data_IF_361030375289
#
_entry.id   IF_361030375289
#
_cell.length_a   1.000
_cell.length_b   1.000
_cell.length_c   1.000
_cell.angle_alpha   90.00
_cell.angle_beta   90.00
_cell.angle_gamma   90.00
#
_symmetry.space_group_name_H-M   'P 1'
#
loop_
_entity.id
_entity.type
_entity.pdbx_description
1 polymer ?
#
# COMPACT_ATOMS: atom_id res chain seq x y z
N UNK A 1 -5.39 -5.38 -39.80
CA UNK A 1 -6.02 -4.29 -39.66
C UNK A 1 -5.54 -3.26 -38.58
N UNK A 2 -5.16 -2.20 -39.15
CA UNK A 2 -4.20 -0.86 -38.41
C UNK A 2 -5.68 -0.09 -37.81
N UNK A 3 -5.59 0.41 -36.46
CA UNK A 3 -6.10 0.96 -35.97
C UNK A 3 -5.68 2.34 -35.64
N UNK A 4 -6.37 3.57 -35.78
CA UNK A 4 -6.08 4.66 -35.71
C UNK A 4 -5.95 5.14 -33.70
N UNK A 5 -7.32 4.76 -33.35
CA UNK A 5 -7.35 4.94 -31.98
C UNK A 5 -8.20 3.47 -31.33
N UNK A 6 -7.96 3.30 -30.03
CA UNK A 6 -8.32 2.42 -29.58
C UNK A 6 -9.10 2.78 -28.24
N UNK A 7 -10.26 2.96 -27.81
CA UNK A 7 -11.40 3.31 -26.57
C UNK A 7 -11.60 2.20 -26.28
N UNK A 8 -11.75 1.99 -24.65
CA UNK A 8 -12.30 1.17 -24.20
C UNK A 8 -12.55 0.79 -22.60
N UNK A 9 -13.53 0.31 -22.24
CA UNK A 9 -13.55 -0.08 -20.51
C UNK A 9 -13.71 -1.78 -20.60
N UNK A 10 -12.28 -2.38 -20.45
CA UNK A 10 -12.36 -3.43 -20.42
C UNK A 10 -12.87 -4.48 -19.26
N UNK A 11 -13.16 -5.84 -19.15
CA UNK A 11 -13.46 -6.71 -17.88
C UNK A 11 -12.43 -6.25 -17.31
N UNK A 12 -12.85 -5.90 -16.29
CA UNK A 12 -12.27 -5.83 -14.71
C UNK A 12 -11.56 -6.85 -14.17
N UNK A 13 -12.00 -8.02 -13.69
CA UNK A 13 -11.59 -9.37 -13.34
C UNK A 13 -12.55 -10.66 -14.08
N UNK A 14 -11.71 -11.60 -13.75
CA UNK A 14 -12.77 -12.92 -13.76
C UNK A 14 -13.15 -13.13 -12.81
N UNK A 15 -15.08 -13.56 -12.96
CA UNK A 15 -15.17 -14.55 -11.88
C UNK A 15 -14.89 -15.46 -11.84
N UNK A 16 -14.26 -16.15 -9.99
CA UNK A 16 -13.93 -17.32 -10.19
C UNK A 16 -15.04 -18.05 -9.50
N UNK A 17 -15.52 -18.85 -10.26
CA UNK A 17 -16.83 -19.70 -9.83
C UNK A 17 -17.34 -20.45 -8.53
N UNK A 18 -17.14 -19.24 -7.75
CA UNK A 18 -18.51 -19.40 -6.89
C UNK A 18 -17.53 -19.89 -5.32
N UNK A 19 -16.34 -20.40 -5.56
CA UNK A 19 -15.64 -21.44 -4.53
C UNK A 19 -15.01 -20.30 -3.31
N UNK A 20 -15.73 -20.60 -1.87
CA UNK A 20 -15.45 -20.02 -0.63
C UNK A 20 -13.36 -20.22 -0.53
N UNK A 21 -12.86 -18.89 -1.22
CA UNK A 21 -11.46 -18.64 -0.76
C UNK A 21 -10.89 -18.06 -2.46
N UNK A 22 -11.16 -18.08 -3.65
CA UNK A 22 -10.71 -17.58 -4.77
C UNK A 22 -10.98 -16.03 -4.74
N UNK A 23 -9.60 -15.28 -4.38
CA UNK A 23 -10.23 -13.81 -5.01
C UNK A 23 -9.70 -13.70 -6.49
N UNK A 24 -10.97 -12.71 -7.25
CA UNK A 24 -10.86 -12.39 -8.74
C UNK A 24 -9.64 -11.99 -8.88
N UNK A 25 -9.60 -12.54 -9.65
CA UNK A 25 -7.99 -12.39 -10.88
C UNK A 25 -8.45 -11.11 -11.83
N UNK A 26 -7.66 -9.93 -11.35
CA UNK A 26 -7.34 -9.20 -12.58
C UNK A 26 -7.20 -9.34 -13.79
N UNK A 27 -8.00 -9.16 -15.01
CA UNK A 27 -7.29 -9.09 -16.37
C UNK A 27 -7.71 -8.35 -17.21
N UNK A 28 -8.00 -6.91 -17.25
CA UNK A 28 -7.73 -5.25 -17.85
C UNK A 28 -6.55 -5.27 -18.31
N UNK A 29 -5.57 -5.77 -17.45
CA UNK A 29 -3.92 -5.31 -17.87
C UNK A 29 -3.56 -6.23 -18.70
N UNK A 30 -4.37 -7.51 -19.68
CA UNK A 30 -4.13 -8.33 -20.41
C UNK A 30 -5.04 -7.54 -21.56
N UNK A 31 -6.26 -6.87 -21.02
CA UNK A 31 -6.39 -5.95 -22.88
C UNK A 31 -5.73 -5.18 -22.94
N UNK A 32 -5.53 -3.57 -21.94
CA UNK A 32 -4.52 -2.89 -22.15
C UNK A 32 -3.14 -3.46 -22.93
N UNK A 33 -2.62 -4.66 -22.86
CA UNK A 33 -1.60 -5.04 -23.49
C UNK A 33 -1.79 -5.51 -25.01
N UNK A 34 -2.65 -6.06 -25.33
CA UNK A 34 -2.90 -6.49 -26.47
C UNK A 34 -3.47 -4.94 -27.02
N UNK A 35 -3.91 -4.25 -26.85
CA UNK A 35 -4.85 -2.92 -27.52
C UNK A 35 -3.06 -2.18 -27.92
N UNK A 36 -2.19 -2.18 -26.94
CA UNK A 36 -0.84 -1.53 -27.16
C UNK A 36 -0.08 -2.12 -28.58
N UNK A 37 -0.47 -3.90 -28.43
CA UNK A 37 0.43 -4.59 -29.61
C UNK A 37 -0.28 -4.43 -31.27
N UNK A 38 -1.39 -3.99 -30.97
CA UNK A 38 -2.05 -3.50 -32.16
C UNK A 38 -1.80 -2.00 -32.75
N UNK A 39 -0.22 -1.60 -32.13
CA UNK A 39 -0.11 -0.55 -32.51
C UNK A 39 -1.14 0.94 -32.52
N UNK A 40 -1.57 1.00 -32.17
CA UNK A 40 -2.77 2.09 -32.51
C UNK A 40 -2.11 3.53 -32.29
N UNK A 41 -2.44 4.42 -32.75
CA UNK A 41 -1.63 6.10 -32.99
C UNK A 41 -2.45 6.53 -31.41
N UNK A 42 -3.60 6.50 -30.87
CA UNK A 42 -3.87 6.61 -29.32
C UNK A 42 -4.86 5.37 -29.12
N UNK A 43 -4.59 5.43 -27.70
CA UNK A 43 -4.94 4.52 -26.86
C UNK A 43 -5.94 4.81 -25.82
N UNK A 44 -6.85 4.62 -25.47
CA UNK A 44 -7.42 5.16 -24.53
C UNK A 44 -8.45 4.41 -23.71
N UNK A 45 -8.64 3.38 -22.19
CA UNK A 45 -8.95 2.91 -21.23
C UNK A 45 -9.36 3.48 -20.07
N UNK A 46 -10.49 2.98 -19.06
CA UNK A 46 -10.53 3.08 -18.10
C UNK A 46 -10.91 1.60 -17.32
N UNK A 47 -9.75 2.07 -16.30
CA UNK A 47 -9.51 0.71 -15.54
C UNK A 47 -9.41 0.95 -14.41
N UNK A 48 -9.27 0.25 -13.38
CA UNK A 48 -9.00 -0.03 -11.81
C UNK A 48 -7.73 0.01 -11.59
N UNK A 49 -7.76 1.62 -10.94
CA UNK A 49 -6.62 1.92 -10.46
C UNK A 49 -5.87 1.55 -8.97
N UNK A 50 -6.40 -0.04 -8.97
CA UNK A 50 -5.47 -0.65 -7.96
C UNK A 50 -3.82 -1.11 -8.38
N UNK A 51 -3.96 -1.11 -9.77
CA UNK A 51 -2.29 -1.71 -10.05
C UNK A 51 -1.28 0.04 -9.68
N UNK A 52 -1.72 0.54 -9.67
CA UNK A 52 -0.54 1.67 -9.10
C UNK A 52 0.23 1.20 -7.36
N UNK A 53 -0.59 0.06 -7.09
CA UNK A 53 -0.01 -0.25 -6.02
C UNK A 53 0.29 -2.18 -6.13
N UNK A 54 0.73 -2.64 -7.30
CA UNK A 54 1.22 -3.67 -7.68
C UNK A 54 0.28 -4.82 -7.12
N UNK A 55 0.83 -6.25 -6.62
CA UNK A 55 0.55 -6.96 -6.69
C UNK A 55 -1.02 -7.90 -7.27
N UNK A 56 -1.28 -8.98 -7.12
CA UNK A 56 -2.17 -9.83 -7.73
C UNK A 56 -2.04 -10.30 -9.11
N UNK A 57 -0.77 -9.96 -9.03
CA UNK A 57 -0.26 -10.24 -10.90
C UNK A 57 0.25 -9.18 -11.32
N UNK A 58 -0.25 -7.88 -11.12
CA UNK A 58 -0.11 -6.69 -11.57
C UNK A 58 1.41 -6.22 -11.48
N UNK A 59 2.46 -6.34 -10.75
CA UNK A 59 3.25 -5.92 -10.63
C UNK A 59 4.07 -5.40 -12.02
N UNK A 60 4.12 -6.57 -12.94
CA UNK A 60 5.18 -6.00 -14.10
C UNK A 60 4.30 -4.98 -14.70
N UNK A 61 3.20 -4.73 -14.51
CA UNK A 61 1.78 -4.48 -15.73
C UNK A 61 2.09 -2.99 -15.13
N UNK A 62 2.25 -2.72 -13.48
CA UNK A 62 2.24 -1.37 -12.83
C UNK A 62 4.10 -1.07 -13.50
N UNK A 63 5.05 -1.56 -13.44
CA UNK A 63 6.21 -1.03 -13.70
C UNK A 63 6.43 -0.40 -15.51
N UNK A 64 5.39 -1.28 -16.12
CA UNK A 64 5.28 -1.25 -17.71
C UNK A 64 4.47 0.19 -17.79
N UNK A 65 3.33 0.33 -17.09
CA UNK A 65 2.72 1.92 -16.92
C UNK A 65 3.61 3.13 -16.36
N UNK A 66 4.35 2.42 -15.50
CA UNK A 66 5.00 4.00 -15.30
C UNK A 66 6.05 3.87 -15.57
N UNK A 67 6.68 2.96 -16.48
CA UNK A 67 7.67 3.50 -17.19
C UNK A 67 7.58 3.95 -18.86
N UNK A 68 6.39 4.00 -19.20
CA UNK A 68 5.44 3.95 -20.43
C UNK A 68 5.84 5.52 -20.80
N UNK A 69 6.61 6.26 -20.91
CA UNK A 69 6.26 7.59 -21.74
C UNK A 69 6.09 8.35 -22.59
N UNK A 70 4.57 7.36 -23.18
CA UNK A 70 3.87 7.70 -24.26
C UNK A 70 2.16 7.77 -23.64
N UNK A 71 2.62 7.18 -22.04
CA UNK A 71 0.80 7.99 -21.28
C UNK A 71 1.38 9.69 -21.20
N UNK A 72 0.42 10.13 -22.05
CA UNK A 72 0.09 11.83 -21.91
C UNK A 72 -0.72 12.04 -21.11
N UNK A 73 -1.41 11.43 -20.92
CA UNK A 73 -2.55 11.99 -19.59
C UNK A 73 -3.22 10.57 -18.34
N UNK A 74 -3.08 10.75 -17.66
CA UNK A 74 -3.66 9.81 -16.79
C UNK A 74 -4.81 10.84 -15.88
N UNK A 75 -5.94 10.01 -15.66
CA UNK A 75 -6.74 10.51 -14.77
C UNK A 75 -7.11 9.64 -13.57
N UNK A 76 -7.29 10.29 -12.48
CA UNK A 76 -7.62 9.31 -11.41
C UNK A 76 -9.02 9.73 -10.50
N UNK A 77 -9.28 8.84 -10.05
CA UNK A 77 -10.81 8.96 -9.80
C UNK A 77 -10.11 8.06 -8.22
N UNK A 78 -10.10 8.48 -7.14
CA UNK A 78 -10.16 7.89 -5.94
C UNK A 78 -11.25 6.72 -5.33
N UNK A 79 -12.48 7.88 -5.91
CA UNK A 79 -13.58 7.77 -5.47
C UNK A 79 -14.63 6.85 -6.77
N UNK A 80 -15.10 5.52 -6.90
CA UNK A 80 -15.20 5.52 -8.66
C UNK A 80 -16.47 6.01 -8.86
N UNK A 81 -16.95 6.14 -7.45
CA UNK A 81 -18.67 6.74 -7.94
C UNK A 81 -18.59 8.24 -8.59
N UNK A 82 -17.24 8.99 -8.48
CA UNK A 82 -17.32 10.50 -9.26
C UNK A 82 -17.05 9.93 -10.76
N UNK A 83 -16.84 9.08 -10.93
CA UNK A 83 -16.58 8.60 -12.70
C UNK A 83 -17.69 7.68 -13.15
N UNK A 84 -18.25 7.10 -11.95
CA UNK A 84 -19.59 6.02 -12.15
C UNK A 84 -20.33 5.75 -11.39
N UNK A 85 -21.48 6.64 -11.27
CA UNK A 85 -22.68 6.89 -10.39
C UNK A 85 -23.27 5.31 -10.05
N UNK A 86 -22.87 5.09 -8.63
CA UNK A 86 -23.67 4.02 -8.09
C UNK A 86 -22.93 2.43 -8.32
N UNK A 87 -21.64 2.59 -8.63
CA UNK A 87 -20.90 1.53 -8.79
C UNK A 87 -19.66 2.14 -7.99
N UNK A 88 -19.31 1.07 -6.81
CA UNK A 88 -18.24 1.19 -6.05
C UNK A 88 -16.73 -0.08 -6.37
N UNK A 89 -15.49 0.52 -6.65
CA UNK A 89 -14.68 -0.57 -7.05
C UNK A 89 -13.67 0.28 -6.12
N UNK A 90 -13.09 -0.91 -5.22
CA UNK A 90 -11.88 -0.47 -4.14
C UNK A 90 -10.79 -0.50 -4.85
N UNK A 91 -10.31 0.69 -4.23
CA UNK A 91 -9.03 1.30 -4.99
C UNK A 91 -9.43 2.53 -5.82
N UNK A 92 -10.55 2.54 -6.42
CA UNK A 92 -11.29 3.75 -7.53
C UNK A 92 -10.81 3.46 -8.74
N UNK A 93 -10.64 4.18 -9.75
CA UNK A 93 -10.68 4.04 -11.22
C UNK A 93 -9.99 5.14 -11.79
N UNK A 94 -9.24 5.21 -13.06
CA UNK A 94 -8.60 5.97 -13.88
C UNK A 94 -8.44 5.24 -15.24
N UNK A 95 -8.58 6.54 -15.77
CA UNK A 95 -8.31 6.76 -17.51
C UNK A 95 -7.22 6.93 -17.74
N UNK A 96 -6.50 6.76 -19.36
CA UNK A 96 -5.53 7.02 -19.46
C UNK A 96 -5.69 7.57 -21.06
N UNK A 97 -4.64 8.46 -21.69
CA UNK A 97 -4.51 8.49 -23.00
C UNK A 97 -2.65 8.69 -23.62
N UNK A 98 -3.02 7.39 -23.91
CA UNK A 98 -1.44 6.85 -24.25
C UNK A 98 -1.69 7.26 -26.11
N UNK A 99 -0.64 7.83 -26.28
CA UNK A 99 0.10 8.27 -27.72
C UNK A 99 1.12 7.63 -28.54
N UNK A 100 1.05 6.90 -29.49
CA UNK A 100 2.09 6.21 -29.65
C UNK A 100 3.59 6.94 -29.97
N UNK A 101 3.47 8.27 -30.41
CA UNK A 101 4.34 10.00 -30.54
C UNK A 101 5.04 10.00 -29.57
N UNK A 102 3.96 10.06 -28.36
CA UNK A 102 4.69 10.85 -27.79
C UNK A 102 5.62 10.56 -26.96
N UNK A 103 6.95 11.32 -25.78
CA UNK A 103 7.97 10.94 -24.87
C UNK A 103 8.25 11.97 -24.17
N UNK A 104 7.86 11.71 -23.20
CA UNK A 104 7.89 12.88 -21.54
C UNK A 104 7.12 12.60 -20.38
N UNK A 105 6.70 13.83 -19.68
CA UNK A 105 6.35 14.03 -18.61
C UNK A 105 4.40 14.10 -19.05
N UNK A 106 3.77 13.12 -17.89
CA UNK A 106 2.14 12.66 -18.14
C UNK A 106 1.40 14.16 -17.83
N UNK A 107 0.54 14.41 -18.05
CA UNK A 107 -0.23 15.68 -17.25
C UNK A 107 -1.00 14.59 -16.77
N UNK A 108 -0.96 14.53 -15.22
CA UNK A 108 -2.02 13.61 -13.81
C UNK A 108 -2.75 14.21 -13.70
N UNK A 109 -3.81 14.10 -13.25
CA UNK A 109 -4.90 14.65 -12.55
C UNK A 109 -6.00 13.82 -11.50
N UNK A 110 -5.35 14.43 -10.63
CA UNK A 110 -7.02 13.73 -9.63
C UNK A 110 -7.66 14.76 -9.28
N UNK A 111 -9.05 13.55 -9.24
CA UNK A 111 -10.21 14.20 -8.93
C UNK A 111 -10.92 13.70 -7.85
N UNK A 112 -11.11 14.73 -6.77
CA UNK A 112 -11.73 14.07 -5.90
C UNK A 112 -12.75 15.69 -5.02
N UNK A 113 -14.01 14.91 -4.71
CA UNK A 113 -15.01 15.62 -4.63
C UNK A 113 -15.34 16.85 -5.84
N UNK A 114 -15.55 16.36 -6.92
CA UNK A 114 -15.84 17.62 -8.03
C UNK A 114 -14.70 18.21 -8.22
N UNK A 115 -13.25 18.45 -7.54
CA UNK A 115 -11.90 19.03 -7.51
C UNK A 115 -11.44 18.48 -8.35
N UNK A 116 -10.35 19.54 -9.03
CA UNK A 116 -9.26 18.67 -10.46
C UNK A 116 -8.24 18.89 -9.85
N UNK A 117 -6.99 18.62 -9.58
CA UNK A 117 -5.83 18.67 -8.84
C UNK A 117 -4.68 18.43 -10.40
N UNK A 118 -4.58 19.02 -11.40
CA UNK A 118 -3.36 18.99 -11.80
C UNK A 118 -1.95 18.61 -12.07
N UNK A 119 -1.11 18.37 -12.16
CA UNK A 119 0.06 18.30 -11.98
C UNK A 119 1.08 17.78 -13.11
N UNK A 120 1.80 18.30 -13.97
CA UNK A 120 2.72 17.29 -14.92
C UNK A 120 4.03 16.80 -14.06
N UNK A 121 4.30 15.42 -14.92
CA UNK A 121 5.45 14.80 -13.87
C UNK A 121 5.72 13.53 -14.57
N UNK A 122 7.15 12.62 -15.07
CA UNK A 122 7.06 11.52 -14.73
C UNK A 122 6.33 10.33 -13.84
N UNK A 123 5.64 9.28 -14.60
CA UNK A 123 5.27 8.55 -13.21
C UNK A 123 5.87 7.81 -12.78
N UNK A 124 7.18 7.23 -13.14
CA UNK A 124 8.36 6.73 -12.27
C UNK A 124 9.47 7.68 -11.66
N UNK A 125 8.40 8.74 -11.14
CA UNK A 125 9.43 9.81 -9.66
C UNK A 125 9.94 8.83 -8.97
N UNK A 126 9.21 8.21 -8.59
CA UNK A 126 9.28 6.81 -7.19
C UNK A 126 9.28 5.58 -7.80
N UNK A 127 9.49 4.27 -7.02
CA UNK A 127 9.14 3.30 -7.08
C UNK A 127 7.44 2.89 -6.93
N UNK A 128 7.39 3.44 -5.94
CA UNK A 128 5.43 3.77 -5.60
C UNK A 128 4.99 5.09 -6.14
N UNK A 129 3.67 4.60 -6.65
CA UNK A 129 3.37 5.73 -7.27
C UNK A 129 2.66 6.63 -6.30
N UNK A 130 2.83 7.80 -6.10
CA UNK A 130 1.91 8.79 -5.77
C UNK A 130 0.69 8.91 -5.82
N UNK A 131 -0.54 9.30 -4.88
CA UNK A 131 -1.50 9.14 -5.99
C UNK A 131 -2.34 10.41 -5.77
N UNK A 132 -1.85 11.30 -5.09
CA UNK A 132 -2.31 12.63 -4.20
C UNK A 132 -1.33 13.27 -4.83
N UNK A 133 -1.96 14.38 -5.85
CA UNK A 133 -0.69 15.27 -6.45
C UNK A 133 -0.38 16.58 -5.51
N UNK A 134 -1.32 16.33 -4.64
CA UNK A 134 -1.29 17.42 -3.15
C UNK A 134 0.06 17.36 -2.54
N UNK A 135 0.60 15.61 -2.47
CA UNK A 135 0.86 14.98 -1.54
C UNK A 135 2.51 15.02 -1.98
N UNK A 136 2.58 15.35 -3.67
CA UNK A 136 3.81 15.03 -3.80
C UNK A 136 4.95 15.93 -3.38
N UNK A 137 4.48 17.18 -3.32
CA UNK A 137 5.50 18.28 -2.80
C UNK A 137 5.91 18.14 -1.43
N UNK A 138 5.21 17.03 -0.25
CA UNK A 138 5.61 16.96 0.82
C UNK A 138 6.40 15.99 0.79
N UNK A 139 6.28 14.53 -0.26
CA UNK A 139 6.91 13.31 -0.16
C UNK A 139 8.01 14.00 -0.57
N UNK A 140 8.71 15.18 -1.70
CA UNK A 140 9.81 15.32 -2.18
C UNK A 140 10.62 16.19 -1.08
N UNK A 141 9.93 16.76 -0.32
CA UNK A 141 10.47 17.76 0.49
C UNK A 141 11.29 16.72 1.79
N UNK A 142 10.22 15.76 1.95
CA UNK A 142 10.97 14.37 2.91
C UNK A 142 12.18 13.60 2.20
N UNK A 143 11.28 13.18 1.42
CA UNK A 143 12.47 13.02 0.78
C UNK A 143 14.35 13.45 0.43
N UNK A 144 13.94 14.86 0.31
CA UNK A 144 15.50 15.60 0.63
C UNK A 144 16.22 15.68 1.83
N UNK A 145 14.82 16.07 2.56
CA UNK A 145 15.37 15.98 4.14
C UNK A 145 15.62 15.31 5.27
N UNK A 146 15.52 14.04 4.44
CA UNK A 146 15.45 12.77 5.45
C UNK A 146 16.98 12.05 5.02
N UNK A 147 17.44 11.16 6.32
CA UNK A 147 18.49 10.62 5.96
C UNK A 147 18.12 9.73 5.10
N UNK A 148 19.54 8.90 4.36
CA UNK A 148 19.38 8.04 3.31
C UNK A 148 18.16 6.62 3.80
N UNK A 149 17.85 6.44 4.88
CA UNK A 149 16.98 5.48 5.43
C UNK A 149 15.25 5.69 5.73
N UNK A 150 15.12 4.81 5.03
CA UNK A 150 13.05 5.01 5.32
C UNK A 150 13.08 3.56 6.22
N UNK A 151 11.44 3.85 6.59
CA UNK A 151 10.75 2.71 8.08
C UNK A 151 10.82 1.62 7.25
N UNK A 152 10.49 1.42 6.11
CA UNK A 152 10.42 0.32 5.54
C UNK A 152 11.39 -1.26 5.74
N UNK A 153 12.73 -0.20 5.80
CA UNK A 153 13.95 -1.10 5.64
C UNK A 153 13.29 -1.70 7.55
N UNK A 154 13.22 -1.48 8.10
CA UNK A 154 12.88 -1.48 9.32
C UNK A 154 11.46 -2.67 9.88
N UNK A 155 10.70 -2.62 8.92
CA UNK A 155 9.37 -3.29 8.83
C UNK A 155 9.61 -4.91 8.25
N UNK A 156 8.79 -5.69 9.03
CA UNK A 156 9.10 -7.52 8.78
C UNK A 156 8.95 -7.62 7.36
N UNK A 157 8.73 -8.94 7.03
CA UNK A 157 8.12 -9.14 6.10
C UNK A 157 7.06 -9.89 6.36
N UNK A 158 5.90 -9.99 5.69
CA UNK A 158 4.86 -11.29 6.10
C UNK A 158 5.00 -12.65 6.80
N UNK A 159 4.48 -12.65 8.07
CA UNK A 159 5.05 -13.81 8.46
C UNK A 159 5.81 -13.48 9.53
N UNK A 160 6.23 -12.52 10.02
CA UNK A 160 7.68 -12.46 10.82
C UNK A 160 8.53 -13.54 11.65
N UNK A 161 7.51 -14.87 12.25
CA UNK A 161 7.74 -15.46 13.15
C UNK A 161 7.60 -16.67 12.31
N UNK A 162 6.86 -17.05 11.02
CA UNK A 162 6.49 -18.17 10.19
C UNK A 162 4.88 -18.72 10.52
N UNK A 163 4.44 -17.66 11.61
CA UNK A 163 3.02 -18.52 11.82
C UNK A 163 1.96 -18.01 11.01
N UNK A 164 0.94 -18.57 10.27
CA UNK A 164 -0.27 -18.22 9.48
C UNK A 164 -1.70 -17.64 10.74
N UNK A 165 -2.34 -17.27 9.76
CA UNK A 165 -3.43 -16.72 10.78
C UNK A 165 -4.24 -17.67 11.38
N UNK A 166 -4.37 -18.80 10.79
CA UNK A 166 -4.83 -20.12 11.50
C UNK A 166 -4.19 -20.75 11.89
N UNK A 167 -3.16 -20.39 12.69
CA UNK A 167 -2.25 -21.31 14.18
C UNK A 167 -3.47 -21.18 15.39
N UNK A 168 -3.31 -22.25 15.81
CA UNK A 168 -4.07 -23.07 17.35
C UNK A 168 -3.34 -22.38 17.90
N UNK A 169 -3.44 -21.94 19.31
CA UNK A 169 -2.48 -21.99 20.79
C UNK A 169 -2.26 -23.63 21.11
N UNK A 170 -1.49 -23.30 21.93
CA UNK A 170 -0.99 -24.80 22.71
C UNK A 170 -1.70 -24.41 23.74
N UNK A 171 -1.73 -25.84 24.43
CA UNK A 171 -2.21 -26.02 26.03
C UNK A 171 -0.97 -24.74 27.01
N UNK A 172 -0.01 -25.33 26.87
CA UNK A 172 1.25 -25.35 27.34
C UNK A 172 2.49 -24.65 26.48
N UNK A 173 3.04 -23.31 27.00
CA UNK A 173 4.17 -23.04 25.73
C UNK A 173 4.75 -21.69 26.93
N UNK A 174 5.81 -21.69 26.27
CA UNK A 174 7.12 -20.39 26.80
C UNK A 174 7.11 -19.49 25.88
N UNK A 175 5.77 -19.34 25.21
CA UNK A 175 6.02 -17.76 24.30
C UNK A 175 4.66 -17.33 24.60
N UNK A 176 4.26 -16.00 24.59
CA UNK A 176 2.99 -15.91 24.16
C UNK A 176 2.14 -15.13 22.58
N UNK A 177 1.20 -16.05 22.22
CA UNK A 177 0.99 -15.81 20.96
C UNK A 177 0.14 -14.41 20.56
N UNK A 178 -0.02 -13.51 19.40
CA UNK A 178 -1.07 -12.81 19.66
C UNK A 178 -1.70 -13.40 18.36
N UNK A 179 -2.44 -13.82 18.13
CA UNK A 179 -3.45 -13.97 16.46
C UNK A 179 -4.52 -12.52 16.50
N UNK A 180 -5.20 -12.77 15.25
CA UNK A 180 -6.72 -12.10 15.18
C UNK A 180 -7.80 -12.78 15.30
N UNK A 181 -7.52 -13.88 16.17
CA UNK A 181 -8.64 -14.91 17.28
C UNK A 181 -8.53 -14.47 18.67
N UNK A 182 -7.62 -13.72 19.14
CA UNK A 182 -7.01 -13.32 20.71
C UNK A 182 -5.39 -13.65 20.83
N UNK A 183 -5.56 -14.11 21.91
CA UNK A 183 -3.88 -13.93 22.92
C UNK A 183 -3.71 -15.55 23.32
N UNK A 184 -2.75 -16.36 23.48
CA UNK A 184 -2.42 -17.82 24.31
C UNK A 184 -0.97 -18.18 23.99
N UNK A 185 -1.10 -18.97 24.08
CA UNK A 185 0.55 -20.20 24.19
C UNK A 185 0.96 -20.23 23.00
N UNK A 186 2.42 -20.37 22.89
CA UNK A 186 2.73 -21.28 21.93
C UNK A 186 4.54 -21.91 22.26
N UNK A 187 4.45 -22.72 21.52
CA UNK A 187 5.71 -23.30 21.91
C UNK A 187 6.62 -22.96 21.50
N UNK A 188 8.14 -22.75 21.80
CA UNK A 188 9.52 -21.95 20.90
C UNK A 188 9.93 -22.46 19.67
N UNK A 189 9.78 -24.24 19.80
CA UNK A 189 10.00 -25.06 18.45
C UNK A 189 8.82 -24.89 17.25
N UNK A 190 7.93 -24.36 16.97
CA UNK A 190 6.85 -23.74 16.42
C UNK A 190 7.11 -22.77 15.86
N UNK A 191 8.09 -21.73 16.22
CA UNK A 191 8.78 -20.85 15.25
C UNK A 191 9.36 -21.01 14.00
N UNK A 192 9.61 -20.47 12.99
CA UNK A 192 10.28 -20.74 11.60
C UNK A 192 10.95 -19.59 11.17
N UNK A 193 10.55 -18.36 11.40
CA UNK A 193 10.78 -17.03 11.06
C UNK A 193 11.31 -16.37 12.49
N UNK A 194 12.40 -14.87 12.12
CA UNK A 194 12.57 -14.09 13.42
C UNK A 194 12.84 -14.38 14.71
N UNK A 195 13.13 -15.55 15.18
CA UNK A 195 13.73 -16.12 16.09
C UNK A 195 14.59 -14.94 16.67
N UNK A 196 15.58 -14.29 15.98
CA UNK A 196 16.27 -13.51 16.66
C UNK A 196 15.52 -11.93 17.66
N UNK A 197 14.38 -11.73 16.64
CA UNK A 197 12.88 -11.14 17.39
C UNK A 197 12.36 -11.66 18.52
N UNK A 198 12.52 -12.52 19.14
CA UNK A 198 11.88 -13.27 20.07
C UNK A 198 11.90 -12.35 21.43
N UNK A 199 13.34 -12.45 21.84
CA UNK A 199 13.67 -11.92 23.43
C UNK A 199 13.90 -10.57 23.06
N UNK A 200 13.21 -9.65 22.50
CA UNK A 200 13.32 -8.42 22.05
C UNK A 200 12.32 -7.58 22.06
N UNK A 201 12.20 -6.30 22.58
CA UNK A 201 11.00 -5.17 22.42
C UNK A 201 10.57 -4.91 20.78
N UNK A 202 9.28 -4.93 20.64
CA UNK A 202 9.29 -4.77 19.09
C UNK A 202 7.86 -3.95 19.07
N UNK A 203 7.62 -3.29 18.08
CA UNK A 203 6.45 -2.36 17.31
C UNK A 203 5.47 -3.79 16.63
N UNK A 204 4.34 -4.02 17.31
CA UNK A 204 3.49 -4.55 16.39
C UNK A 204 1.95 -4.16 15.53
N UNK A 205 2.18 -4.28 14.51
CA UNK A 205 1.19 -3.63 13.49
C UNK A 205 0.14 -4.33 13.16
N UNK A 206 -1.25 -4.08 13.20
CA UNK A 206 -2.00 -4.80 11.93
C UNK A 206 -1.87 -4.89 10.60
N UNK A 207 -1.85 -6.10 10.11
CA UNK A 207 -1.73 -5.77 8.37
C UNK A 207 -2.89 -5.21 7.55
N UNK A 208 -3.97 -5.60 8.69
CA UNK A 208 -5.41 -4.41 7.86
C UNK A 208 -5.43 -3.68 8.66
N UNK A 209 -5.63 -2.50 7.91
CA UNK A 209 -6.20 -1.19 7.76
C UNK A 209 -7.71 -1.42 8.07
N UNK A 210 -8.19 -0.66 9.14
CA UNK A 210 -9.98 -0.50 9.24
C UNK A 210 -10.64 -0.14 7.98
N UNK A 211 -11.49 -0.45 7.65
CA UNK A 211 -12.82 0.15 6.22
C UNK A 211 -11.92 0.71 4.74
N UNK A 212 -12.40 -0.09 4.02
CA UNK A 212 -12.69 0.59 2.48
C UNK A 212 -11.03 1.07 2.35
N UNK A 213 -9.92 0.56 2.23
CA UNK A 213 -8.44 0.95 2.16
C UNK A 213 -8.25 2.36 1.65
N UNK A 214 -8.23 2.85 2.41
CA UNK A 214 -7.55 4.47 2.28
C UNK A 214 -8.73 5.18 1.71
N UNK A 215 -9.95 5.52 1.92
CA UNK A 215 -11.14 6.11 1.74
C UNK A 215 -11.15 6.87 3.22
N UNK A 216 -11.49 8.36 3.31
CA UNK A 216 -12.20 8.44 3.98
C UNK A 216 -13.53 8.30 4.78
N UNK A 217 -13.50 8.33 6.02
CA UNK A 217 -15.75 8.18 6.94
C UNK A 217 -16.04 9.33 6.41
N UNK A 218 -17.25 9.53 6.54
CA UNK A 218 -18.49 10.35 6.43
C UNK A 218 -17.97 11.91 7.20
N UNK A 219 -16.94 11.92 8.02
CA UNK A 219 -16.31 13.20 8.31
C UNK A 219 -15.38 13.44 7.85
N UNK A 220 -14.51 12.76 6.74
CA UNK A 220 -13.40 13.21 5.84
C UNK A 220 -12.21 12.76 6.70
N UNK A 221 -12.21 11.33 7.63
CA UNK A 221 -11.08 11.09 8.50
C UNK A 221 -10.79 9.62 8.16
N UNK A 222 -9.61 9.38 7.93
CA UNK A 222 -9.16 8.19 7.88
C UNK A 222 -8.44 7.59 8.40
N UNK A 223 -8.72 6.48 8.88
CA UNK A 223 -7.73 5.61 9.79
C UNK A 223 -6.55 4.61 9.13
N UNK A 224 -5.55 4.59 9.11
CA UNK A 224 -4.33 4.40 8.10
C UNK A 224 -4.52 2.54 9.39
N UNK A 225 -3.72 2.89 10.89
CA UNK A 225 -3.19 1.64 10.98
C UNK A 225 -4.70 1.30 12.20
N UNK A 226 -5.21 0.11 12.53
CA UNK A 226 -6.12 -0.45 12.99
C UNK A 226 -5.37 -0.78 14.54
N UNK A 227 -4.41 -1.42 14.74
CA UNK A 227 -3.95 -1.52 15.82
C UNK A 227 -2.34 -2.10 16.27
N UNK A 228 -2.06 -0.71 17.36
CA UNK A 228 -0.01 -0.44 17.15
C UNK A 228 0.06 -0.70 18.25
N UNK A 229 0.97 -1.38 18.79
CA UNK A 229 1.15 -1.57 20.41
C UNK A 229 2.81 -2.65 20.67
N UNK A 230 3.32 -2.18 21.50
CA UNK A 230 4.23 -2.87 21.58
C UNK A 230 4.43 -3.74 22.54
N UNK A 231 5.23 -4.84 22.02
CA UNK A 231 4.97 -6.34 22.56
C UNK A 231 6.41 -6.30 23.03
N UNK A 232 6.67 -7.30 24.23
CA UNK A 232 7.62 -7.13 24.92
C UNK A 232 8.44 -8.93 24.71
N UNK A 233 9.99 -9.10 24.74
CA UNK A 233 10.52 -10.32 25.11
C UNK A 233 9.40 -11.64 25.51
N UNK A 234 9.41 -12.59 24.63
CA UNK A 234 9.05 -13.90 25.03
C UNK A 234 7.53 -13.53 24.21
N UNK A 235 7.01 -12.48 22.80
CA UNK A 235 5.77 -12.21 22.62
C UNK A 235 5.91 -12.31 21.56
N UNK A 236 5.27 -13.18 20.19
CA UNK A 236 4.95 -13.40 18.84
C UNK A 236 3.64 -13.03 18.11
N UNK A 237 4.01 -12.96 16.63
CA UNK A 237 2.21 -12.77 16.49
C UNK A 237 2.36 -13.68 14.83
N UNK A 238 1.19 -13.77 14.45
CA UNK A 238 1.02 -14.32 13.14
C UNK A 238 0.50 -13.06 12.38
N UNK A 239 0.75 -13.94 11.07
CA UNK A 239 0.79 -13.10 9.63
C UNK A 239 0.07 -11.88 9.53
N UNK A 240 -1.53 -12.15 10.34
CA UNK A 240 -2.49 -11.15 10.82
C UNK A 240 -1.24 -9.16 11.13
N UNK A 241 -0.45 -9.41 11.30
CA UNK A 241 0.77 -8.48 11.95
C UNK A 241 1.89 -8.74 11.42
N UNK A 242 2.27 -7.36 11.38
CA UNK A 242 3.74 -6.96 10.97
C UNK A 242 4.51 -6.12 12.39
N UNK A 243 6.01 -7.07 12.24
CA UNK A 243 6.72 -5.95 13.10
C UNK A 243 7.77 -4.80 12.66
N UNK A 244 7.30 -3.69 13.72
CA UNK A 244 7.90 -2.37 12.85
C UNK A 244 8.66 -1.84 14.10
N UNK A 245 10.30 -1.78 13.47
CA UNK A 245 11.11 -1.97 14.64
C UNK A 245 11.33 -2.74 15.77
N UNK A 246 12.63 -3.23 15.96
CA UNK A 246 13.05 -4.23 17.01
C UNK A 246 13.81 -3.42 18.27
N UNK A 247 13.96 -3.34 19.55
CA UNK A 247 15.00 -2.73 19.76
C UNK A 247 15.20 -3.56 21.75
N UNK A 248 16.22 -2.93 22.34
CA UNK A 248 16.40 -3.26 23.32
C UNK A 248 15.70 -2.86 24.31
N UNK A 249 15.54 -1.83 24.46
CA UNK A 249 14.53 -0.68 25.23
C UNK A 249 13.08 -0.85 24.98
N UNK A 250 12.19 -1.14 26.24
CA UNK A 250 10.88 -0.58 26.24
C UNK A 250 10.84 0.59 25.82
N UNK A 251 11.39 1.65 25.68
CA UNK A 251 11.29 2.85 25.53
C UNK A 251 11.36 3.08 24.63
N UNK A 252 12.13 3.18 23.71
CA UNK A 252 12.89 3.04 22.24
C UNK A 252 11.56 2.44 21.30
N UNK A 253 10.88 1.17 22.05
CA UNK A 253 10.04 0.70 21.12
C UNK A 253 8.38 1.42 21.35
N UNK A 254 8.15 2.21 23.16
CA UNK A 254 6.99 2.85 22.82
C UNK A 254 7.60 4.43 22.00
N UNK A 255 8.59 4.76 21.82
CA UNK A 255 8.84 6.05 20.94
C UNK A 255 8.72 5.27 19.67
N UNK A 256 8.83 4.54 19.00
CA UNK A 256 8.52 3.95 17.52
C UNK A 256 6.58 3.99 17.42
N UNK A 257 6.44 3.17 17.97
CA UNK A 257 4.99 3.15 18.23
C UNK A 257 4.24 4.21 18.48
N UNK A 258 4.51 5.51 19.33
CA UNK A 258 4.13 7.09 19.28
C UNK A 258 4.32 7.38 17.97
N UNK A 259 5.40 7.64 17.55
CA UNK A 259 6.11 7.54 16.23
C UNK A 259 5.15 7.61 14.92
N UNK A 260 4.57 5.96 14.52
CA UNK A 260 3.74 5.40 13.79
C UNK A 260 2.16 6.29 14.13
N UNK A 261 2.00 6.52 15.47
CA UNK A 261 0.69 7.38 15.56
C UNK A 261 0.76 8.50 15.19
N UNK A 262 1.90 9.97 14.28
CA UNK A 262 2.12 11.11 14.49
C UNK A 262 0.97 11.03 13.16
N UNK A 263 0.52 12.55 13.02
CA UNK A 263 -0.47 12.66 11.45
C UNK A 263 0.49 12.45 10.85
N UNK A 264 1.94 13.00 10.88
CA UNK A 264 3.01 12.95 9.36
C UNK A 264 3.37 11.41 9.28
N UNK A 265 3.78 10.56 10.22
CA UNK A 265 3.84 9.20 10.06
C UNK A 265 2.59 8.71 8.97
N UNK A 266 1.09 8.92 9.42
CA UNK A 266 0.41 8.23 9.12
C UNK A 266 -0.11 8.97 7.45
N UNK A 267 0.14 10.26 7.01
CA UNK A 267 -0.05 10.89 6.33
C UNK A 267 1.10 10.05 5.18
N UNK A 268 2.18 10.33 5.36
CA UNK A 268 2.99 9.22 4.08
C UNK A 268 2.72 8.12 3.71
N UNK A 269 2.35 6.78 4.74
CA UNK A 269 1.92 6.01 4.82
C UNK A 269 0.26 6.11 3.48
N UNK A 270 -0.30 6.98 3.98
CA UNK A 270 -1.59 7.40 3.20
C UNK A 270 -1.39 7.55 1.87
N UNK A 271 -0.12 8.30 1.58
CA UNK A 271 0.27 8.70 -0.19
C UNK A 271 0.11 7.44 -1.21
N UNK A 272 0.41 5.95 -0.49
CA UNK A 272 0.59 5.13 -1.56
C UNK A 272 -0.44 3.88 -0.75
N UNK A 273 -1.39 4.24 -0.23
CA UNK A 273 -2.07 2.85 0.69
C UNK A 273 -3.13 2.91 -0.13
N UNK A 274 -3.44 1.85 -1.42
CA UNK A 274 -4.57 2.19 -2.37
C UNK A 274 -5.33 0.97 -1.77
N UNK A 275 -5.61 0.09 -0.63
CA UNK A 275 -6.35 -1.27 -0.47
C UNK A 275 -5.80 -1.07 1.40
N UNK A 276 -6.61 -2.12 2.00
CA UNK A 276 -7.06 -2.12 3.41
C UNK A 276 -5.25 -2.82 3.70
N UNK A 277 -4.49 -3.64 2.85
CA UNK A 277 -3.66 -4.02 3.18
C UNK A 277 -2.39 -3.19 3.17
N UNK A 278 -2.01 -2.90 4.73
CA UNK A 278 -0.51 -2.99 4.79
C UNK A 278 0.77 -3.81 4.81
N UNK A 279 1.35 -2.98 3.93
CA UNK A 279 2.50 -3.90 3.85
C UNK A 279 4.37 -3.58 4.24
N UNK A 280 5.58 -3.80 3.97
CA UNK A 280 6.52 -3.31 4.23
C UNK A 280 7.10 -2.09 3.47
N UNK A 281 6.47 -2.30 2.01
CA UNK A 281 6.62 -0.98 1.00
C UNK A 281 5.82 -0.02 1.07
N UNK A 282 4.68 0.33 2.20
CA UNK A 282 4.25 1.40 2.07
C UNK A 282 4.72 2.40 3.32
N UNK A 283 5.88 1.81 3.66
CA UNK A 283 6.79 2.58 4.49
C UNK A 283 7.58 3.58 3.98
N UNK A 284 8.34 3.64 2.30
CA UNK A 284 9.18 3.66 1.98
C UNK A 284 9.40 5.30 1.23
N UNK A 285 8.56 6.11 2.09
CA UNK A 285 8.16 7.59 1.93
C UNK A 285 8.72 8.28 3.67
N UNK A 286 8.52 7.14 4.52
CA UNK A 286 8.48 7.62 5.93
C UNK A 286 9.99 7.40 6.50
N UNK A 287 10.54 8.21 6.95
CA UNK A 287 11.80 8.57 7.41
C UNK A 287 12.21 7.92 8.81
N UNK A 288 13.13 6.94 8.68
CA UNK A 288 13.20 6.05 9.81
C UNK A 288 14.59 6.90 10.87
N UNK A 289 13.83 7.30 11.75
CA UNK A 289 14.54 8.68 12.69
C UNK A 289 14.87 7.59 14.04
N UNK A 290 15.91 8.14 14.99
CA UNK A 290 16.45 7.35 15.89
C UNK A 290 15.03 7.62 16.90
N UNK A 291 15.17 6.73 17.65
CA UNK A 291 13.77 5.99 18.42
C UNK A 291 14.41 6.70 20.53
N UNK A 292 15.66 6.89 20.59
CA UNK A 292 16.26 7.33 21.46
C UNK A 292 15.56 8.28 21.97
N UNK A 293 15.18 9.29 21.88
CA UNK A 293 13.76 9.99 21.75
C UNK A 293 12.41 10.16 21.24
N UNK A 294 11.29 10.77 22.54
CA UNK A 294 9.97 10.90 21.65
C UNK A 294 9.81 11.85 20.15
N UNK A 295 9.23 11.55 19.17
CA UNK A 295 8.55 12.24 18.23
C UNK A 295 7.06 12.75 18.11
N UNK A 296 6.73 13.78 18.37
CA UNK A 296 5.50 14.24 18.17
C UNK A 296 4.92 14.83 16.74
N UNK A 297 4.15 15.32 16.11
CA UNK A 297 4.22 16.61 15.16
C UNK A 297 4.44 17.68 14.81
N UNK A 298 4.80 18.22 16.05
CA UNK A 298 5.33 19.87 15.80
C UNK A 298 6.64 19.75 15.76
N UNK A 299 7.44 18.16 16.02
CA UNK A 299 8.77 18.53 15.61
C UNK A 299 9.26 17.74 14.30
N UNK A 300 8.04 17.25 13.36
CA UNK A 300 7.98 16.74 12.23
C UNK A 300 7.66 17.50 11.12
#
# INVERSE_FOLDING_TARGET
MQFDVIIGNPPYQLNDGGGTGSSARPIYHEFVAQAKKLDPRYLSMVIPARWYSGGKGLDDFREEMLNDERIVRLVDYADSRECFPGVDIAGGVCYFLWDQNHAGSCVVETVRREKRFVTERSLNEYDSFVRDNLALEIVKKVKVSSSELFLDSMVSSRMPFGLPSNVLFDKEGDLTLIASSGEGNIERKRITGGLNLIDKWKVMLSKASNDHGGQPDKKGTRRIFSRVEVIGPGTVCTESYLIVGVYERQADAINMMNYLKTQFCRFLVSTILLTQNITKNKFVFVPALSMDREWNDEQL
#
